data_IF_416348457850
#
_entry.id   IF_416348457850
#
_cell.length_a   1.000
_cell.length_b   1.000
_cell.length_c   1.000
_cell.angle_alpha   90.00
_cell.angle_beta   90.00
_cell.angle_gamma   90.00
#
_symmetry.space_group_name_H-M   'P 1'
#
loop_
_entity.id
_entity.type
_entity.pdbx_description
1 polymer ?
#
# COMPACT_ATOMS: atom_id res chain seq x y z
N UNK A 1 15.32 -21.33 -29.52
CA UNK A 1 14.63 -22.29 -28.85
C UNK A 1 14.44 -20.74 -28.09
N UNK A 2 13.12 -19.95 -27.65
CA UNK A 2 12.48 -19.07 -27.48
C UNK A 2 12.35 -19.22 -25.42
N UNK A 3 13.31 -18.98 -25.18
CA UNK A 3 13.34 -18.91 -23.67
C UNK A 3 12.65 -17.80 -22.87
N UNK A 4 11.52 -17.87 -22.74
CA UNK A 4 10.65 -16.96 -22.43
C UNK A 4 10.13 -17.70 -20.99
N UNK A 5 10.97 -16.68 -19.92
CA UNK A 5 10.80 -17.45 -18.96
C UNK A 5 9.39 -16.94 -17.98
N UNK A 6 8.46 -17.44 -17.99
CA UNK A 6 7.02 -16.61 -17.52
C UNK A 6 7.57 -15.65 -16.35
N UNK A 7 6.91 -14.49 -16.77
CA UNK A 7 6.47 -13.61 -15.58
C UNK A 7 6.42 -13.64 -14.91
N UNK A 8 6.76 -13.65 -13.44
CA UNK A 8 6.25 -14.22 -11.99
C UNK A 8 5.02 -13.19 -11.95
N UNK A 9 3.97 -14.18 -11.98
CA UNK A 9 3.08 -13.03 -11.87
C UNK A 9 2.84 -12.61 -10.27
N UNK A 10 2.88 -11.50 -10.21
CA UNK A 10 2.36 -10.97 -8.59
C UNK A 10 1.37 -10.29 -7.91
N UNK A 11 0.78 -10.95 -7.25
CA UNK A 11 -0.82 -11.05 -6.71
C UNK A 11 -0.60 -10.24 -5.59
N UNK A 12 -1.86 -9.40 -5.45
CA UNK A 12 -2.21 -8.58 -3.88
C UNK A 12 -2.19 -9.65 -2.94
N UNK A 13 -1.49 -9.73 -1.71
CA UNK A 13 -1.51 -10.16 -0.62
C UNK A 13 -2.73 -9.80 0.20
N UNK A 14 -3.75 -9.52 0.05
CA UNK A 14 -5.52 -8.68 0.78
C UNK A 14 -5.93 -10.10 0.43
N UNK A 15 -6.21 -10.10 -1.41
CA UNK A 15 -7.39 -10.22 -2.29
C UNK A 15 -7.14 -11.30 -3.03
N UNK A 16 -5.67 -11.57 -3.31
CA UNK A 16 -4.87 -12.33 -4.39
C UNK A 16 -5.48 -12.30 -5.83
N UNK A 17 -5.97 -11.15 -6.27
CA UNK A 17 -6.45 -10.47 -7.36
C UNK A 17 -4.41 -10.48 -8.15
N UNK A 18 -4.64 -10.60 -9.57
CA UNK A 18 -3.19 -10.31 -9.99
C UNK A 18 -2.72 -8.22 -9.95
N UNK A 19 -1.82 -8.48 -9.63
CA UNK A 19 -1.92 -6.81 -9.62
C UNK A 19 -0.30 -6.50 -10.80
N UNK A 20 -0.14 -4.99 -10.91
CA UNK A 20 1.19 -4.82 -11.80
C UNK A 20 2.10 -4.83 -11.24
N UNK A 21 3.20 -6.34 -11.66
CA UNK A 21 4.62 -6.56 -11.27
C UNK A 21 5.22 -5.35 -11.07
N UNK A 22 6.04 -4.92 -9.34
CA UNK A 22 5.94 -3.96 -9.11
C UNK A 22 7.85 -4.76 -8.27
N UNK A 23 8.48 -5.22 -8.71
CA UNK A 23 10.08 -6.41 -8.16
C UNK A 23 10.34 -5.45 -6.96
N UNK A 24 10.44 -4.22 -6.74
CA UNK A 24 10.65 -3.09 -5.31
C UNK A 24 9.89 -3.73 -4.38
N UNK A 25 8.50 -3.70 -4.82
CA UNK A 25 7.32 -3.75 -3.86
C UNK A 25 6.46 -5.56 -3.99
N UNK A 26 7.17 -6.64 -3.66
CA UNK A 26 6.80 -7.92 -3.82
C UNK A 26 5.82 -8.00 -2.90
N UNK A 27 5.53 -7.21 -2.02
CA UNK A 27 4.37 -7.27 -1.05
C UNK A 27 3.26 -6.20 -1.55
N UNK A 28 3.43 -5.34 -2.21
CA UNK A 28 2.29 -4.54 -2.23
C UNK A 28 0.98 -4.65 -2.34
N UNK A 29 0.05 -3.85 -1.81
CA UNK A 29 -1.61 -3.63 -1.98
C UNK A 29 -1.76 -3.41 -3.18
N UNK A 30 -3.30 -3.67 -3.50
CA UNK A 30 -3.61 -3.37 -5.05
C UNK A 30 -4.35 -2.48 -4.33
N UNK A 31 -4.77 -1.12 -5.62
CA UNK A 31 -5.47 -0.06 -5.02
C UNK A 31 -7.01 -0.51 -4.44
N UNK A 32 -7.53 -1.29 -4.89
CA UNK A 32 -8.52 -1.89 -4.49
C UNK A 32 -8.53 -1.78 -2.70
N UNK A 33 -7.67 -2.39 -2.47
CA UNK A 33 -7.46 -3.28 -1.13
C UNK A 33 -7.08 -1.21 -0.45
N UNK A 34 -5.96 -0.53 -1.28
CA UNK A 34 -5.81 0.01 0.05
C UNK A 34 -6.83 1.07 0.20
N UNK A 35 -7.99 1.33 -1.16
CA UNK A 35 -9.17 1.93 -1.07
C UNK A 35 -10.27 1.13 0.71
N UNK A 36 -10.02 0.41 1.42
CA UNK A 36 -10.51 -0.33 2.65
C UNK A 36 -8.86 -0.58 3.64
N UNK A 37 -8.22 0.55 3.86
CA UNK A 37 -7.45 0.82 4.85
C UNK A 37 -8.27 1.46 5.68
N UNK A 38 -7.55 1.22 7.15
CA UNK A 38 -8.39 1.60 8.94
C UNK A 38 -6.82 1.86 9.25
N UNK A 39 -7.31 2.65 10.27
CA UNK A 39 -6.81 2.36 11.80
C UNK A 39 -6.76 1.41 12.59
N UNK A 40 -6.30 1.08 13.39
CA UNK A 40 -6.62 -0.13 14.84
C UNK A 40 -7.81 -0.33 14.92
N UNK A 41 -8.68 0.89 15.16
CA UNK A 41 -10.02 0.89 15.49
C UNK A 41 -11.01 1.31 14.44
N UNK A 42 -10.47 0.59 12.95
CA UNK A 42 -11.64 0.73 12.12
C UNK A 42 -11.91 2.15 11.54
N UNK A 43 -11.11 2.77 11.88
CA UNK A 43 -11.50 4.25 11.08
C UNK A 43 -11.00 4.24 9.84
N UNK A 44 -11.25 4.89 8.89
CA UNK A 44 -10.77 4.69 7.24
C UNK A 44 -10.00 5.48 7.33
N UNK A 45 -8.60 5.35 6.68
CA UNK A 45 -7.49 6.44 6.34
C UNK A 45 -7.25 6.45 4.72
N UNK A 46 -6.20 7.13 4.39
CA UNK A 46 -5.69 7.35 3.10
C UNK A 46 -4.35 8.50 3.48
N UNK A 47 -3.19 7.43 2.24
CA UNK A 47 -2.27 8.49 2.34
C UNK A 47 -1.84 8.61 1.08
N UNK A 48 -1.19 9.60 1.22
CA UNK A 48 -0.47 10.53 0.40
C UNK A 48 0.58 11.33 0.18
N UNK A 49 1.29 11.69 -0.62
CA UNK A 49 2.50 12.67 -0.38
C UNK A 49 2.41 13.71 -0.58
N UNK A 50 3.60 14.22 0.34
CA UNK A 50 3.46 15.94 1.19
C UNK A 50 3.56 16.95 0.07
N UNK A 51 5.09 16.72 -1.08
CA UNK A 51 5.93 16.91 -1.50
C UNK A 51 5.31 17.50 -2.82
N UNK A 52 5.64 18.21 -3.63
CA UNK A 52 5.00 18.63 -5.17
C UNK A 52 5.91 17.14 -6.03
N UNK A 53 6.72 17.09 -5.67
CA UNK A 53 7.26 15.98 -6.62
C UNK A 53 7.00 14.64 -6.32
N UNK A 54 6.05 14.34 -5.86
CA UNK A 54 6.20 13.30 -5.30
C UNK A 54 6.53 12.65 -4.05
N UNK A 55 7.25 13.54 -3.02
CA UNK A 55 7.72 13.15 -2.07
C UNK A 55 6.79 13.08 -0.90
N UNK A 56 8.03 12.28 0.28
CA UNK A 56 6.97 12.30 1.84
C UNK A 56 5.69 11.30 1.59
N UNK A 57 5.43 10.77 2.62
CA UNK A 57 4.35 10.17 3.21
C UNK A 57 3.61 10.84 4.10
N UNK A 58 2.65 10.83 3.94
CA UNK A 58 1.53 11.31 5.22
C UNK A 58 0.17 10.97 5.38
N UNK A 59 -0.97 10.67 5.88
CA UNK A 59 -1.54 10.01 6.23
C UNK A 59 -2.90 11.12 6.66
N UNK A 60 -4.28 10.91 6.22
CA UNK A 60 -5.29 11.38 7.19
C UNK A 60 -6.45 10.70 7.19
N UNK A 61 -7.22 10.54 8.19
CA UNK A 61 -8.57 9.75 8.30
C UNK A 61 -9.63 10.41 6.92
N UNK A 62 -10.04 9.79 6.42
CA UNK A 62 -11.10 10.16 5.06
C UNK A 62 -12.63 11.13 5.76
N UNK A 63 -13.15 10.38 7.01
CA UNK A 63 -14.16 10.63 7.19
C UNK A 63 -13.72 12.61 7.34
N UNK A 64 -12.70 13.21 8.03
CA UNK A 64 -12.94 14.85 8.21
C UNK A 64 -11.50 15.17 7.89
N UNK A 65 -10.81 13.96 7.18
CA UNK A 65 -9.17 15.04 6.92
C UNK A 65 -8.38 15.03 7.85
N UNK A 66 -8.76 14.61 9.21
CA UNK A 66 -7.75 15.02 10.06
C UNK A 66 -6.85 14.10 10.31
N UNK A 67 -5.38 14.77 10.55
CA UNK A 67 -3.84 14.31 9.77
C UNK A 67 -3.75 12.76 11.00
N UNK A 68 -3.72 12.14 10.32
CA UNK A 68 -3.46 10.66 10.41
C UNK A 68 -1.77 10.80 10.87
N UNK A 69 -1.58 10.42 12.48
CA UNK A 69 0.10 10.52 13.08
C UNK A 69 0.57 9.27 13.22
N UNK A 70 0.51 8.04 11.62
CA UNK A 70 1.36 7.28 11.53
C UNK A 70 1.39 6.41 10.27
N UNK A 71 2.00 5.84 10.09
CA UNK A 71 2.38 5.27 8.41
C UNK A 71 1.78 3.99 8.63
N UNK A 72 1.09 2.97 9.39
CA UNK A 72 0.80 2.07 9.75
C UNK A 72 -1.05 2.13 9.63
N UNK A 73 -1.36 0.85 9.10
CA UNK A 73 -2.98 0.68 8.73
C UNK A 73 -3.19 -0.92 8.63
N UNK A 74 -4.63 -0.93 8.54
CA UNK A 74 -5.42 -2.41 8.71
C UNK A 74 -6.43 -2.88 7.38
N UNK A 75 -5.82 -3.59 7.04
CA UNK A 75 -6.56 -4.31 5.40
C UNK A 75 -6.85 -5.40 5.35
N UNK A 76 -8.81 -5.40 5.86
CA UNK A 76 -9.46 -6.65 6.25
C UNK A 76 -8.91 -7.35 7.50
N UNK A 77 -7.65 -7.04 8.47
CA UNK A 77 -7.41 -7.11 9.59
C UNK A 77 -5.82 -7.26 10.47
N UNK A 78 -5.41 -7.07 8.59
CA UNK A 78 -3.90 -7.31 8.29
C UNK A 78 -3.31 -6.49 8.50
N UNK A 79 -2.08 -6.29 9.48
CA UNK A 79 -1.05 -4.72 9.35
C UNK A 79 0.01 -4.72 7.43
N UNK A 80 -0.48 -3.45 7.85
CA UNK A 80 0.13 -2.73 6.47
C UNK A 80 0.54 -1.42 7.03
N UNK A 81 1.74 -1.48 6.19
CA UNK A 81 2.71 0.02 6.35
C UNK A 81 2.44 1.04 4.79
N UNK A 82 2.62 1.85 4.70
CA UNK A 82 2.29 3.29 3.92
C UNK A 82 3.89 3.37 3.66
N UNK A 83 4.38 3.66 2.76
CA UNK A 83 5.96 4.13 2.46
C UNK A 83 5.52 5.02 1.09
N UNK A 84 6.66 6.16 1.07
CA UNK A 84 7.01 6.63 -0.10
C UNK A 84 7.61 5.32 -1.01
N UNK A 85 7.28 5.84 -2.47
CA UNK A 85 7.90 4.95 -3.70
C UNK A 85 9.36 6.07 -3.98
N UNK A 86 10.20 4.94 -4.79
CA UNK A 86 11.42 5.45 -5.27
C UNK A 86 11.42 6.10 -6.04
N UNK A 87 10.37 6.66 -7.01
CA UNK A 87 9.70 7.50 -8.17
C UNK A 87 8.97 8.29 -8.01
N UNK A 88 8.57 8.62 -6.35
CA UNK A 88 7.08 8.86 -6.00
C UNK A 88 6.01 8.33 -5.76
N UNK A 89 5.18 8.78 -5.37
CA UNK A 89 3.63 7.95 -4.85
C UNK A 89 3.64 7.27 -3.50
N UNK A 90 2.78 6.74 -3.36
CA UNK A 90 2.39 6.29 -2.28
C UNK A 90 2.17 4.27 -2.48
N UNK A 91 3.25 3.37 -1.51
CA UNK A 91 3.33 2.01 -1.26
C UNK A 91 2.78 1.43 -0.14
N UNK A 92 1.52 0.97 -0.48
CA UNK A 92 1.16 -0.14 1.07
C UNK A 92 1.33 -0.99 1.13
N UNK A 93 2.57 -1.34 1.98
CA UNK A 93 2.90 -3.35 1.73
C UNK A 93 2.26 -4.03 3.23
N UNK A 94 1.81 -5.29 3.43
CA UNK A 94 1.88 -5.83 4.44
C UNK A 94 2.68 -6.14 5.05
N UNK A 95 3.16 -5.79 6.61
CA UNK A 95 4.00 -5.87 7.47
C UNK A 95 4.16 -7.57 7.92
N UNK A 96 4.99 -8.23 7.75
CA UNK A 96 5.13 -9.91 8.65
C UNK A 96 5.71 -9.40 9.99
N UNK A 97 4.73 -10.28 10.58
CA UNK A 97 4.89 -10.45 12.42
C UNK A 97 6.12 -11.24 12.20
N UNK A 98 7.64 -10.67 12.91
CA UNK A 98 8.90 -11.58 12.79
C UNK A 98 8.68 -12.29 14.20
#
# INVERSE_FOLDING_TARGET
>A
MNNSTPAKQQICPICDNAVQPMPRYPRYVCAACVALATDQHGRGVQFFNTGLMGTGCAGSYRADQAAYPSDQCWINGQRCCAKEARFGGIVIEVVDDE
#
